data_IF_468706349260
#
_entry.id   IF_468706349260
#
_cell.length_a   1.000
_cell.length_b   1.000
_cell.length_c   1.000
_cell.angle_alpha   90.00
_cell.angle_beta   90.00
_cell.angle_gamma   90.00
#
_symmetry.space_group_name_H-M   'P 1'
#
loop_
_entity.id
_entity.type
_entity.pdbx_description
1 polymer ?
#
# COMPACT_ATOMS: atom_id res chain seq x y z
N UNK A 1 -16.11 -3.63 58.76
CA UNK A 1 -15.15 -3.61 58.04
C UNK A 1 -14.95 -3.65 56.55
N UNK A 2 -15.81 -3.08 56.36
CA UNK A 2 -16.17 -3.02 54.31
C UNK A 2 -14.61 -2.65 53.95
N UNK A 3 -14.29 -4.04 52.98
CA UNK A 3 -12.82 -3.62 52.34
C UNK A 3 -13.21 -2.75 51.17
N UNK A 4 -12.46 -1.64 51.05
CA UNK A 4 -12.58 -0.69 50.09
C UNK A 4 -11.67 -1.14 49.45
N UNK A 5 -12.61 -1.76 48.05
CA UNK A 5 -11.82 -2.14 47.16
C UNK A 5 -11.24 -1.21 46.12
N UNK A 6 -10.27 -0.75 46.29
CA UNK A 6 -9.87 0.23 45.62
C UNK A 6 -9.90 0.06 43.91
N UNK A 7 -10.22 0.75 43.30
CA UNK A 7 -10.25 1.22 42.05
C UNK A 7 -9.18 0.47 40.85
N UNK A 8 -9.64 -0.64 40.23
CA UNK A 8 -9.59 -1.10 38.88
C UNK A 8 -10.24 0.16 38.23
N UNK A 9 -9.39 0.85 37.77
CA UNK A 9 -9.97 1.64 36.38
C UNK A 9 -10.73 0.99 35.43
N UNK A 10 -12.24 0.84 34.79
CA UNK A 10 -12.21 0.30 33.35
C UNK A 10 -11.97 0.79 32.10
N UNK A 11 -10.47 -0.21 32.26
CA UNK A 11 -9.51 -0.16 31.61
C UNK A 11 -9.74 -0.84 29.91
N UNK A 12 -10.68 -2.16 30.19
CA UNK A 12 -10.62 -2.47 29.35
C UNK A 12 -11.99 -2.92 28.27
N UNK A 13 -12.79 -2.08 28.04
CA UNK A 13 -13.88 -1.67 27.17
C UNK A 13 -12.89 -0.08 26.39
N UNK A 14 -12.37 0.62 27.14
CA UNK A 14 -11.52 1.66 26.49
C UNK A 14 -10.09 1.30 25.34
N UNK A 15 -9.80 0.10 26.03
CA UNK A 15 -8.59 -0.50 25.21
C UNK A 15 -8.87 -1.53 23.67
N UNK A 16 -10.19 -2.15 23.98
CA UNK A 16 -10.86 -2.86 23.01
C UNK A 16 -11.41 -1.82 22.04
N UNK A 17 -11.99 -0.42 22.39
CA UNK A 17 -12.48 0.64 21.88
C UNK A 17 -11.15 1.04 20.62
N UNK A 18 -10.23 1.46 21.35
CA UNK A 18 -9.10 2.09 21.20
C UNK A 18 -8.46 0.99 19.58
N UNK A 19 -8.19 -0.47 20.12
CA UNK A 19 -7.59 -0.95 19.24
C UNK A 19 -8.30 -1.37 18.08
N UNK A 20 -9.79 -1.61 18.32
CA UNK A 20 -10.72 -1.61 16.84
C UNK A 20 -10.72 -0.14 16.17
N UNK A 21 -10.58 0.92 16.53
CA UNK A 21 -10.24 1.90 15.65
C UNK A 21 -9.12 2.09 14.85
N UNK A 22 -7.93 2.04 15.55
CA UNK A 22 -6.95 1.31 14.90
C UNK A 22 -6.46 0.81 13.81
N UNK A 23 -6.85 -0.28 13.79
CA UNK A 23 -7.05 -1.76 12.68
C UNK A 23 -8.41 -1.07 11.97
N UNK A 24 -9.58 -0.25 11.98
CA UNK A 24 -10.24 0.09 11.28
C UNK A 24 -9.62 1.33 10.19
N UNK A 25 -8.39 2.17 10.98
CA UNK A 25 -8.28 3.39 9.86
C UNK A 25 -6.86 2.79 9.29
N UNK A 26 -6.02 1.50 9.72
CA UNK A 26 -5.27 0.91 9.07
C UNK A 26 -6.05 0.79 7.91
N UNK A 27 -7.10 -0.70 8.28
CA UNK A 27 -7.99 -1.17 7.03
C UNK A 27 -8.34 0.33 5.82
N UNK A 28 -8.84 1.25 6.05
CA UNK A 28 -9.52 2.31 5.42
C UNK A 28 -8.16 3.11 4.63
N UNK A 29 -6.58 2.95 5.32
CA UNK A 29 -5.74 3.52 4.41
C UNK A 29 -5.29 2.46 3.42
N UNK A 30 -5.37 1.15 3.68
CA UNK A 30 -4.54 0.35 3.13
C UNK A 30 -5.91 -0.10 1.50
N UNK A 31 -7.41 0.11 2.01
CA UNK A 31 -8.15 0.30 0.80
C UNK A 31 -8.10 0.96 -0.07
N UNK A 32 -7.96 2.38 0.61
CA UNK A 32 -7.70 4.03 -0.32
C UNK A 32 -6.01 3.93 -1.38
N UNK A 33 -5.11 3.38 -0.27
CA UNK A 33 -4.01 3.43 -1.21
C UNK A 33 -4.14 2.16 -2.24
N UNK A 34 -4.83 1.22 -2.18
CA UNK A 34 -5.38 -0.23 -3.40
C UNK A 34 -5.75 0.52 -4.33
N UNK A 35 -6.91 1.53 -4.15
CA UNK A 35 -7.72 2.28 -5.17
C UNK A 35 -6.73 3.38 -5.97
N UNK A 36 -6.40 3.73 -5.31
CA UNK A 36 -5.82 5.30 -6.21
C UNK A 36 -4.72 3.99 -6.79
N UNK A 37 -3.61 2.68 -6.47
CA UNK A 37 -2.75 2.30 -7.18
C UNK A 37 -3.48 1.78 -8.83
N UNK A 38 -4.58 1.35 -8.07
CA UNK A 38 -5.22 -0.33 -9.33
C UNK A 38 -5.78 0.29 -10.52
N UNK A 39 -6.92 1.59 -10.13
CA UNK A 39 -7.52 2.63 -10.96
C UNK A 39 -6.86 2.50 -12.17
N UNK A 40 -5.77 2.88 -12.40
CA UNK A 40 -5.01 3.11 -13.58
C UNK A 40 -4.76 2.04 -14.77
N UNK A 41 -4.72 1.48 -14.09
CA UNK A 41 -4.80 -0.27 -15.06
C UNK A 41 -5.93 -0.86 -15.23
N UNK A 42 -6.96 -0.23 -14.93
CA UNK A 42 -8.25 -0.49 -15.20
C UNK A 42 -8.48 0.09 -16.52
N UNK A 43 -8.60 1.58 -16.53
CA UNK A 43 -8.88 2.58 -17.20
C UNK A 43 -7.99 2.24 -18.58
N UNK A 44 -6.09 2.40 -18.26
CA UNK A 44 -5.51 2.02 -19.44
C UNK A 44 -5.56 0.53 -19.93
N UNK A 45 -6.15 0.28 -21.03
CA UNK A 45 -6.09 -0.97 -21.69
C UNK A 45 -4.94 -1.00 -22.46
N UNK A 46 -4.33 0.14 -23.14
CA UNK A 46 -2.89 -0.05 -23.47
C UNK A 46 -1.46 -0.71 -22.32
N UNK A 47 -1.84 -0.88 -21.57
CA UNK A 47 -0.31 -1.87 -20.50
C UNK A 47 0.55 -2.54 -21.13
N UNK A 48 -0.26 -3.60 -21.97
CA UNK A 48 0.99 -4.47 -23.10
C UNK A 48 2.27 -3.41 -23.65
N UNK A 49 1.92 -2.05 -23.58
CA UNK A 49 3.18 -1.12 -24.15
C UNK A 49 3.75 -0.73 -23.30
N UNK A 50 5.19 -0.62 -23.31
CA UNK A 50 5.77 0.91 -22.14
C UNK A 50 5.09 2.00 -22.03
N UNK A 51 4.66 2.36 -23.18
CA UNK A 51 3.92 3.97 -22.71
C UNK A 51 2.78 3.78 -21.86
N UNK A 52 2.27 2.95 -22.38
CA UNK A 52 1.13 2.77 -21.30
C UNK A 52 0.80 2.18 -20.33
N UNK A 53 1.81 0.63 -20.45
CA UNK A 53 2.73 0.48 -18.61
C UNK A 53 3.19 1.95 -17.96
N UNK A 54 4.07 2.79 -18.67
CA UNK A 54 4.42 4.17 -17.77
C UNK A 54 3.41 5.18 -17.31
N UNK A 55 2.70 4.95 -18.12
CA UNK A 55 1.13 6.17 -18.17
C UNK A 55 0.70 5.64 -16.68
N UNK A 56 0.29 4.37 -16.75
CA UNK A 56 -0.75 3.61 -15.67
C UNK A 56 0.58 4.01 -14.22
N UNK A 57 1.62 3.73 -14.27
CA UNK A 57 2.85 3.60 -13.28
C UNK A 57 3.08 4.97 -13.08
N UNK A 58 2.80 5.99 -13.71
CA UNK A 58 2.94 7.52 -13.11
C UNK A 58 1.78 8.33 -12.76
N UNK A 59 0.90 7.70 -12.96
CA UNK A 59 -1.15 7.46 -12.37
C UNK A 59 -1.42 7.08 -10.98
N UNK A 60 -0.86 5.28 -11.34
CA UNK A 60 -1.11 5.04 -9.64
C UNK A 60 -0.56 4.85 -8.98
N UNK A 61 0.97 3.98 -8.78
CA UNK A 61 1.72 3.97 -8.52
C UNK A 61 2.56 5.43 -7.60
N UNK A 62 2.78 6.57 -8.37
CA UNK A 62 3.04 7.51 -7.94
C UNK A 62 2.37 8.54 -6.91
N UNK A 63 0.80 8.31 -7.46
CA UNK A 63 -0.24 9.10 -6.54
C UNK A 63 -0.47 8.29 -5.55
N UNK A 64 -0.23 6.99 -5.05
CA UNK A 64 -0.57 6.64 -3.98
C UNK A 64 0.98 6.34 -3.62
N UNK A 65 1.90 6.71 -4.11
CA UNK A 65 3.09 6.81 -3.02
C UNK A 65 3.28 7.98 -2.14
N UNK A 66 2.52 9.15 -3.19
CA UNK A 66 2.83 10.67 -2.70
C UNK A 66 1.66 10.78 -1.32
N UNK A 67 0.31 10.04 -1.69
CA UNK A 67 -0.86 10.32 -1.34
C UNK A 67 -0.87 9.19 0.30
N UNK A 68 0.57 8.09 0.36
CA UNK A 68 0.52 7.30 1.76
C UNK A 68 1.88 7.82 2.24
N UNK A 69 2.70 8.66 1.75
CA UNK A 69 3.49 9.44 2.22
C UNK A 69 3.05 10.69 3.05
N UNK A 70 1.84 10.84 2.45
CA UNK A 70 1.52 12.25 3.76
C UNK A 70 0.61 11.52 4.69
N UNK A 71 0.16 10.45 4.26
CA UNK A 71 -0.78 9.27 5.78
C UNK A 71 0.57 9.08 6.92
N UNK A 72 1.33 8.23 6.10
CA UNK A 72 2.27 7.97 7.06
C UNK A 72 3.01 9.50 8.17
N UNK A 73 3.29 10.30 7.45
CA UNK A 73 3.71 11.69 8.08
C UNK A 73 2.52 11.94 9.32
N UNK A 74 1.38 12.04 9.00
CA UNK A 74 0.23 12.45 9.74
C UNK A 74 -0.03 11.19 10.82
N UNK A 75 -0.40 10.08 10.35
CA UNK A 75 -0.51 9.04 10.90
C UNK A 75 0.45 7.64 11.57
N UNK A 76 1.76 8.53 11.93
CA UNK A 76 2.97 7.36 11.88
C UNK A 76 2.85 6.40 12.21
N UNK A 77 3.43 5.55 12.93
CA UNK A 77 3.23 3.84 12.51
C UNK A 77 1.79 3.09 12.39
N UNK A 78 1.02 3.62 12.68
CA UNK A 78 -0.46 3.18 12.24
C UNK A 78 -0.76 3.04 10.70
N UNK A 79 -0.20 5.01 10.16
CA UNK A 79 -0.18 5.22 8.78
C UNK A 79 0.65 4.44 7.51
N UNK A 80 1.80 4.17 8.35
CA UNK A 80 2.96 3.13 7.84
C UNK A 80 2.66 1.96 7.33
N UNK A 81 1.74 1.35 8.58
CA UNK A 81 1.21 -0.04 8.80
C UNK A 81 0.06 -0.29 7.81
N UNK A 82 -0.99 0.62 7.49
CA UNK A 82 -2.18 0.98 6.46
C UNK A 82 -1.70 1.13 4.82
N UNK A 83 -0.25 1.97 4.80
CA UNK A 83 0.22 2.26 3.76
C UNK A 83 0.95 0.81 3.10
N UNK A 84 1.67 0.30 3.83
CA UNK A 84 2.69 -1.03 3.56
C UNK A 84 1.48 -2.13 3.11
N UNK A 85 0.66 -2.42 3.56
CA UNK A 85 -0.31 -3.01 3.48
C UNK A 85 -1.27 -2.96 2.13
N UNK A 86 -1.39 -1.55 1.96
CA UNK A 86 -2.01 -1.24 0.68
C UNK A 86 -1.20 -1.68 -0.49
N UNK A 87 0.30 -1.36 -0.53
CA UNK A 87 1.45 -1.43 -1.32
C UNK A 87 1.67 -2.99 -1.60
N UNK A 88 1.34 -3.14 -0.53
CA UNK A 88 1.41 -5.46 -0.85
C UNK A 88 0.30 -5.43 -1.66
N UNK A 89 -0.66 -5.66 -1.41
CA UNK A 89 -2.12 -5.96 -1.89
C UNK A 89 -2.04 -5.14 -3.45
N UNK A 90 -1.26 -4.32 -4.00
CA UNK A 90 -1.33 -3.23 -4.96
C UNK A 90 -0.76 -3.98 -5.88
N UNK A 91 0.78 -4.14 -5.40
CA UNK A 91 1.87 -5.07 -6.45
C UNK A 91 1.52 -6.56 -6.49
N UNK A 92 0.95 -7.16 -5.59
CA UNK A 92 0.16 -8.78 -5.71
C UNK A 92 -0.86 -8.84 -7.10
N UNK A 93 -1.64 -7.47 -7.12
CA UNK A 93 -2.61 -6.90 -8.39
C UNK A 93 -1.91 -6.74 -9.59
N UNK A 94 -0.87 -5.79 -9.33
CA UNK A 94 0.00 -5.63 -10.50
C UNK A 94 0.82 -6.70 -11.44
N UNK A 95 1.15 -7.75 -10.34
CA UNK A 95 1.85 -8.68 -10.81
C UNK A 95 1.01 -9.98 -11.79
N UNK A 96 -0.39 -10.11 -10.75
CA UNK A 96 -1.03 -10.64 -11.58
C UNK A 96 -1.67 -10.48 -12.87
N UNK A 97 -2.07 -8.83 -12.90
CA UNK A 97 -1.88 -8.68 -14.35
C UNK A 97 -1.43 -8.62 -15.10
N UNK A 98 0.32 -8.08 -15.09
CA UNK A 98 1.46 -8.20 -15.70
C UNK A 98 1.43 -9.65 -16.43
N UNK A 99 1.20 -11.16 -15.29
CA UNK A 99 0.89 -12.09 -15.72
C UNK A 99 0.26 -12.27 -16.46
N UNK A 100 -1.12 -11.64 -16.53
CA UNK A 100 -2.31 -12.04 -17.18
C UNK A 100 -1.77 -11.56 -18.89
N UNK A 101 -1.03 -10.47 -19.15
CA UNK A 101 -1.08 -10.02 -20.51
C UNK A 101 0.17 -10.85 -21.17
N UNK A 102 1.00 -11.28 -20.29
CA UNK A 102 2.17 -11.94 -20.25
C UNK A 102 1.70 -13.73 -21.08
N UNK A 103 0.33 -13.98 -20.24
CA UNK A 103 -0.01 -15.62 -20.92
C UNK A 103 -0.71 -15.20 -22.36
N UNK A 104 -0.86 -13.99 -23.27
CA UNK A 104 -1.09 -13.97 -24.23
C UNK A 104 -0.04 -14.25 -25.19
N UNK A 105 1.28 -14.07 -24.88
CA UNK A 105 2.30 -13.69 -25.54
C UNK A 105 2.30 -15.21 -26.51
N UNK A 106 2.43 -14.44 -27.44
CA UNK A 106 2.41 -16.25 -28.51
C UNK A 106 1.18 -16.74 -29.16
N UNK A 107 0.30 -15.86 -28.66
CA UNK A 107 -1.51 -16.43 -29.16
C UNK A 107 -1.56 -15.09 -30.29
N UNK A 108 -2.36 -16.25 -31.32
CA UNK A 108 -2.72 -15.02 -32.50
C UNK A 108 -3.60 -14.28 -31.76
N UNK A 109 -3.84 -13.14 -32.68
CA UNK A 109 -4.75 -12.12 -32.43
C UNK A 109 -4.95 -11.40 -30.82
N UNK A 110 -3.78 -11.38 -29.80
CA UNK A 110 -3.94 -11.02 -28.86
C UNK A 110 -2.40 -9.62 -28.62
N UNK A 111 -2.80 -8.91 -28.04
CA UNK A 111 -1.24 -7.90 -27.95
C UNK A 111 -0.49 -8.45 -27.31
N UNK A 112 0.52 -8.18 -27.82
CA UNK A 112 2.02 -8.70 -27.54
C UNK A 112 2.35 -7.36 -26.43
N UNK A 113 3.29 -8.46 -25.43
CA UNK A 113 3.48 -6.91 -24.50
C UNK A 113 4.87 -6.74 -24.92
N UNK A 114 5.63 -5.46 -24.75
CA UNK A 114 6.44 -4.69 -25.52
C UNK A 114 7.81 -4.73 -24.62
N UNK A 115 7.45 -5.15 -23.14
CA UNK A 115 8.66 -5.27 -22.31
C UNK A 115 8.79 -6.82 -22.02
N UNK A 116 10.12 -6.70 -21.53
CA UNK A 116 10.55 -8.46 -21.78
C UNK A 116 9.95 -8.96 -19.76
N UNK A 117 9.59 -9.96 -19.98
CA UNK A 117 8.92 -11.00 -18.88
C UNK A 117 9.61 -10.64 -17.57
N UNK A 118 11.13 -10.43 -17.23
CA UNK A 118 11.56 -9.94 -16.19
C UNK A 118 10.94 -8.70 -15.45
N UNK A 119 10.27 -7.91 -16.50
CA UNK A 119 9.69 -6.62 -15.71
C UNK A 119 8.34 -6.70 -14.90
N UNK A 120 7.96 -7.65 -15.22
CA UNK A 120 6.88 -8.67 -14.46
C UNK A 120 7.25 -8.92 -13.37
N UNK A 121 7.89 -9.11 -12.49
CA UNK A 121 8.60 -9.40 -11.47
C UNK A 121 9.23 -8.35 -10.79
N UNK A 122 10.43 -7.27 -11.48
CA UNK A 122 11.40 -6.36 -11.05
C UNK A 122 10.32 -5.32 -10.38
N UNK A 123 9.36 -4.90 -11.45
CA UNK A 123 8.33 -3.63 -10.86
C UNK A 123 7.67 -3.81 -9.60
N UNK A 124 6.98 -4.65 -9.36
CA UNK A 124 6.16 -4.71 -8.53
C UNK A 124 7.25 -4.50 -6.94
N UNK A 125 8.91 -5.26 -7.50
CA UNK A 125 9.31 -5.54 -5.77
C UNK A 125 10.08 -4.04 -6.13
N UNK A 126 10.49 -3.43 -6.66
CA UNK A 126 11.02 -2.28 -7.12
C UNK A 126 9.97 -0.89 -6.26
N UNK A 127 8.68 -1.08 -6.21
CA UNK A 127 7.84 -0.33 -5.40
C UNK A 127 7.64 -0.70 -4.41
N UNK A 128 7.11 -2.08 -4.01
CA UNK A 128 7.63 -2.30 -2.51
C UNK A 128 8.67 -1.88 -1.95
N UNK A 129 9.90 -2.08 -2.34
CA UNK A 129 11.42 -1.72 -1.90
C UNK A 129 11.16 0.16 -1.78
N UNK A 130 10.50 0.95 -2.64
CA UNK A 130 10.62 2.27 -2.20
C UNK A 130 9.49 2.55 -1.28
N UNK A 131 8.78 1.51 -1.25
CA UNK A 131 7.27 1.76 -0.13
C UNK A 131 8.27 2.02 1.52
N UNK A 132 8.87 0.80 1.27
CA UNK A 132 9.55 0.39 2.70
C UNK A 132 10.49 1.64 2.64
N UNK A 133 11.17 1.67 1.80
CA UNK A 133 11.98 3.08 2.22
C UNK A 133 11.32 4.33 3.05
N UNK A 134 10.38 4.80 2.37
CA UNK A 134 9.27 5.65 2.70
C UNK A 134 8.80 5.46 3.91
N UNK A 135 8.35 4.19 4.43
CA UNK A 135 8.00 4.19 5.84
C UNK A 135 8.89 4.02 6.82
N UNK A 136 10.03 3.77 6.55
CA UNK A 136 11.28 3.84 6.88
C UNK A 136 11.78 5.69 7.40
N UNK A 137 11.98 6.06 6.67
CA UNK A 137 11.65 7.56 6.61
C UNK A 137 10.83 8.08 7.58
N UNK A 138 9.48 8.24 7.22
CA UNK A 138 8.78 8.48 8.22
C UNK A 138 8.62 7.98 10.04
N UNK A 139 8.58 6.74 9.74
CA UNK A 139 8.66 5.76 11.16
C UNK A 139 9.70 6.23 12.05
N UNK A 140 11.39 6.39 11.14
CA UNK A 140 12.68 6.98 12.29
C UNK A 140 11.80 8.73 12.62
N UNK A 141 11.58 9.47 11.40
CA UNK A 141 11.50 10.86 12.16
C UNK A 141 10.47 10.95 13.38
N UNK A 142 9.61 9.55 13.43
CA UNK A 142 8.83 9.45 14.75
C UNK A 142 9.96 9.30 15.93
N UNK A 143 10.83 8.55 15.72
CA UNK A 143 11.76 7.65 17.50
C UNK A 143 12.66 9.10 17.57
N UNK A 144 13.33 9.81 16.93
CA UNK A 144 13.71 10.82 17.05
C UNK A 144 13.12 12.56 17.78
N UNK A 145 11.22 12.46 17.13
CA UNK A 145 11.11 13.18 17.59
C UNK A 145 9.96 13.45 19.03
N UNK A 146 10.14 11.56 19.88
CA UNK A 146 9.72 11.57 20.54
C UNK A 146 10.87 11.08 21.44
N UNK A 147 12.49 11.33 21.42
CA UNK A 147 13.24 11.30 22.20
C UNK A 147 13.75 12.22 22.69
N UNK A 148 13.15 13.53 22.50
CA UNK A 148 13.80 14.94 23.34
C UNK A 148 12.41 15.24 23.84
#
# INVERSE_FOLDING_TARGET
MDEKIEGRPPASKSLEAELTRGCFQIILISLGVFFFFVWPFIIFQDTHTMAGLTKALLVGPLVSILAGAGICYGLKTAGATGYLGGIFASCIFLFLRMQQIMLGEGQEGVAQPEYPGYVVFALPLAIVALAFAIALIFTRVEKESTGS
#
